data_IF_207145935277
#
_entry.id   IF_207145935277
#
_cell.length_a   1.000
_cell.length_b   1.000
_cell.length_c   1.000
_cell.angle_alpha   90.00
_cell.angle_beta   90.00
_cell.angle_gamma   90.00
#
_symmetry.space_group_name_H-M   'P 1'
#
loop_
_entity.id
_entity.type
_entity.pdbx_description
1 polymer ?
#
# COMPACT_ATOMS: atom_id res chain seq x y z
N UNK A 1 24.83 -79.62 -76.02
CA UNK A 1 25.65 -79.87 -75.30
C UNK A 1 25.40 -79.87 -74.03
N UNK A 2 24.82 -80.93 -73.32
CA UNK A 2 24.81 -79.94 -71.96
C UNK A 2 25.78 -80.62 -70.63
N UNK A 3 27.03 -79.75 -70.60
CA UNK A 3 27.96 -80.10 -69.62
C UNK A 3 27.61 -80.83 -67.77
N UNK A 4 27.34 -81.16 -67.80
CA UNK A 4 27.12 -82.17 -66.83
C UNK A 4 28.95 -82.13 -66.17
N UNK A 5 29.08 -81.07 -65.57
CA UNK A 5 29.80 -81.43 -63.95
C UNK A 5 29.58 -82.02 -63.71
N UNK A 6 30.35 -82.77 -63.23
CA UNK A 6 30.92 -84.20 -62.27
C UNK A 6 30.74 -83.94 -61.04
N UNK A 7 29.58 -84.26 -60.08
CA UNK A 7 29.38 -83.94 -59.02
C UNK A 7 30.81 -83.85 -57.30
N UNK A 8 31.25 -84.97 -57.56
CA UNK A 8 32.65 -84.60 -57.34
C UNK A 8 33.59 -82.91 -57.49
N UNK A 9 33.50 -82.80 -58.66
CA UNK A 9 34.21 -81.60 -58.97
C UNK A 9 33.53 -80.31 -59.03
N UNK A 10 32.10 -80.54 -58.49
CA UNK A 10 31.30 -79.09 -57.69
C UNK A 10 31.64 -79.15 -56.59
N UNK A 11 31.94 -80.70 -56.01
CA UNK A 11 31.75 -80.21 -54.05
C UNK A 11 33.42 -79.99 -54.07
N UNK A 12 34.55 -80.46 -54.98
CA UNK A 12 35.03 -79.97 -54.95
C UNK A 12 36.15 -78.46 -54.65
N UNK A 13 35.08 -78.03 -55.73
CA UNK A 13 35.26 -76.71 -55.95
C UNK A 13 34.33 -75.81 -54.48
N UNK A 14 33.26 -76.02 -54.40
CA UNK A 14 32.49 -75.49 -53.64
C UNK A 14 32.85 -75.34 -52.11
N UNK A 15 34.30 -76.66 -51.46
CA UNK A 15 35.09 -76.84 -50.52
C UNK A 15 36.07 -75.79 -50.57
N UNK A 16 36.63 -75.85 -51.62
CA UNK A 16 38.00 -74.81 -51.86
C UNK A 16 36.92 -73.69 -51.28
N UNK A 17 36.07 -73.10 -51.92
CA UNK A 17 35.35 -71.61 -51.92
C UNK A 17 35.24 -71.69 -50.75
N UNK A 18 34.86 -72.34 -49.94
CA UNK A 18 34.65 -72.62 -48.18
C UNK A 18 36.25 -71.84 -47.62
N UNK A 19 36.69 -72.81 -48.03
CA UNK A 19 38.28 -72.60 -47.15
C UNK A 19 38.66 -71.48 -47.45
N UNK A 20 38.86 -71.01 -48.61
CA UNK A 20 39.01 -69.58 -49.48
C UNK A 20 37.98 -68.34 -48.28
N UNK A 21 37.12 -68.57 -48.41
CA UNK A 21 36.48 -67.69 -47.37
C UNK A 21 36.49 -67.53 -45.96
N UNK A 22 36.80 -68.63 -45.72
CA UNK A 22 37.28 -68.96 -44.48
C UNK A 22 38.55 -67.86 -44.06
N UNK A 23 39.26 -68.13 -44.94
CA UNK A 23 40.93 -67.90 -44.37
C UNK A 23 41.01 -66.46 -45.44
N UNK A 24 39.90 -65.63 -45.74
CA UNK A 24 39.60 -64.38 -46.19
C UNK A 24 39.24 -63.65 -45.31
N UNK A 25 37.91 -64.00 -44.44
CA UNK A 25 37.65 -63.32 -42.95
C UNK A 25 38.18 -63.37 -41.80
N UNK A 26 38.66 -64.65 -41.76
CA UNK A 26 40.23 -64.57 -40.36
C UNK A 26 41.35 -63.38 -40.97
N UNK A 27 41.64 -63.28 -42.37
CA UNK A 27 42.72 -62.29 -42.56
C UNK A 27 42.09 -60.94 -42.38
N UNK A 28 40.70 -60.54 -42.65
CA UNK A 28 40.25 -59.62 -42.40
C UNK A 28 39.85 -59.08 -41.13
N UNK A 29 39.91 -60.40 -40.15
CA UNK A 29 39.22 -59.91 -38.77
C UNK A 29 40.82 -59.86 -37.98
N UNK A 30 41.81 -59.97 -38.71
CA UNK A 30 43.26 -59.85 -38.41
C UNK A 30 43.31 -58.62 -38.57
N UNK A 31 43.18 -57.68 -40.17
CA UNK A 31 43.52 -56.72 -40.40
C UNK A 31 43.26 -55.44 -39.83
N UNK A 32 41.47 -55.82 -39.68
CA UNK A 32 40.61 -55.27 -38.88
C UNK A 32 41.40 -55.04 -37.30
N UNK A 33 41.61 -55.32 -36.49
CA UNK A 33 42.61 -55.70 -35.27
C UNK A 33 43.41 -54.26 -35.45
N UNK A 34 44.57 -54.92 -36.28
CA UNK A 34 45.82 -53.78 -36.48
C UNK A 34 45.11 -52.37 -36.64
N UNK A 35 44.17 -52.46 -38.06
CA UNK A 35 44.01 -50.84 -37.85
C UNK A 35 42.51 -50.56 -36.46
N UNK A 36 42.43 -50.99 -36.13
CA UNK A 36 41.71 -50.69 -34.61
C UNK A 36 42.53 -50.12 -33.85
N UNK A 37 43.85 -50.66 -33.37
CA UNK A 37 44.76 -49.70 -33.10
C UNK A 37 45.34 -48.33 -33.24
N UNK A 38 44.87 -48.14 -35.07
CA UNK A 38 45.34 -46.61 -35.44
C UNK A 38 44.38 -45.97 -35.01
N UNK A 39 43.16 -46.43 -35.56
CA UNK A 39 41.72 -45.95 -35.23
C UNK A 39 41.68 -45.42 -33.75
N UNK A 40 41.76 -46.15 -33.00
CA UNK A 40 41.74 -45.64 -31.62
C UNK A 40 42.75 -44.96 -30.82
N UNK A 41 43.93 -44.87 -31.32
CA UNK A 41 44.83 -44.06 -31.05
C UNK A 41 44.36 -43.10 -31.35
N UNK A 42 44.09 -42.52 -33.02
CA UNK A 42 43.14 -41.53 -32.98
C UNK A 42 42.67 -40.65 -32.26
N UNK A 43 41.21 -41.73 -31.81
CA UNK A 43 40.11 -41.44 -31.30
C UNK A 43 40.86 -40.77 -29.96
N UNK A 44 41.31 -41.32 -29.34
CA UNK A 44 41.82 -40.82 -28.02
C UNK A 44 43.31 -40.00 -27.69
N UNK A 45 43.20 -39.51 -29.09
CA UNK A 45 44.08 -38.53 -28.82
C UNK A 45 43.07 -36.85 -29.60
N UNK A 46 41.95 -37.38 -29.87
CA UNK A 46 40.78 -36.42 -29.96
C UNK A 46 40.25 -35.89 -28.78
N UNK A 47 40.29 -36.91 -28.02
CA UNK A 47 39.32 -37.08 -26.45
C UNK A 47 39.82 -36.30 -25.60
N UNK A 48 40.91 -36.72 -25.62
CA UNK A 48 42.53 -36.01 -24.56
C UNK A 48 42.15 -34.35 -24.88
N UNK A 49 42.17 -33.89 -26.10
CA UNK A 49 42.04 -32.34 -26.07
C UNK A 49 40.36 -31.74 -25.57
N UNK A 50 39.47 -32.73 -25.05
CA UNK A 50 37.92 -32.37 -24.79
C UNK A 50 37.85 -32.37 -23.39
N UNK A 51 37.93 -31.81 -22.79
CA UNK A 51 37.70 -31.23 -20.98
C UNK A 51 36.11 -31.44 -20.59
N UNK A 52 35.71 -32.52 -19.73
CA UNK A 52 34.75 -32.33 -19.09
C UNK A 52 34.44 -30.88 -18.54
N UNK A 53 33.08 -30.31 -18.41
CA UNK A 53 32.71 -29.26 -17.76
C UNK A 53 32.70 -29.35 -16.58
N UNK A 54 33.27 -28.21 -14.87
CA UNK A 54 33.04 -28.68 -13.84
C UNK A 54 31.99 -27.73 -13.36
N UNK A 55 30.31 -28.37 -13.22
CA UNK A 55 29.51 -27.55 -12.79
C UNK A 55 29.02 -26.88 -11.63
N UNK A 56 30.08 -27.09 -10.67
CA UNK A 56 30.38 -26.27 -9.32
C UNK A 56 31.25 -25.01 -9.28
N UNK A 57 31.55 -24.58 -10.79
CA UNK A 57 32.22 -23.56 -10.98
C UNK A 57 31.53 -22.11 -11.78
N UNK A 58 30.08 -22.70 -12.17
CA UNK A 58 29.38 -21.77 -12.51
C UNK A 58 30.30 -20.17 -13.32
N UNK A 59 30.09 -19.50 -11.92
CA UNK A 59 31.12 -17.74 -12.27
C UNK A 59 32.21 -17.76 -11.99
N UNK A 60 33.12 -19.15 -12.54
CA UNK A 60 34.68 -19.21 -12.51
C UNK A 60 34.74 -19.21 -13.93
N UNK A 61 33.77 -20.07 -14.52
CA UNK A 61 34.33 -20.82 -15.79
C UNK A 61 33.49 -20.30 -16.70
N UNK A 62 34.01 -19.49 -17.84
CA UNK A 62 32.29 -19.46 -18.86
C UNK A 62 32.00 -19.90 -19.71
N UNK A 63 32.63 -21.46 -19.85
CA UNK A 63 31.84 -22.43 -20.98
C UNK A 63 30.87 -22.81 -19.76
N UNK A 64 31.22 -23.10 -18.49
CA UNK A 64 30.14 -23.77 -17.90
C UNK A 64 28.91 -22.92 -17.43
N UNK A 65 29.15 -21.43 -17.66
CA UNK A 65 27.87 -20.37 -18.14
C UNK A 65 27.35 -20.47 -19.17
N UNK A 66 28.23 -20.76 -20.41
CA UNK A 66 27.31 -20.93 -21.50
C UNK A 66 26.49 -22.25 -21.57
N UNK A 67 27.05 -23.38 -20.83
CA UNK A 67 26.12 -24.86 -21.17
C UNK A 67 25.20 -24.59 -20.26
N UNK A 68 24.97 -23.64 -19.03
CA UNK A 68 23.95 -23.41 -18.15
C UNK A 68 23.14 -22.48 -18.48
N UNK A 69 23.45 -21.38 -19.34
CA UNK A 69 22.73 -20.32 -20.04
C UNK A 69 21.13 -21.06 -20.74
N UNK A 70 20.03 -20.68 -20.59
CA UNK A 70 19.03 -21.04 -21.48
C UNK A 70 18.77 -20.38 -22.65
N UNK A 71 19.63 -19.69 -23.08
CA UNK A 71 19.81 -19.48 -24.53
C UNK A 71 21.37 -20.33 -24.81
N UNK A 72 21.50 -20.79 -24.16
CA UNK A 72 23.24 -21.60 -24.69
C UNK A 72 23.87 -20.74 -24.84
N UNK A 73 24.04 -19.61 -24.32
CA UNK A 73 25.27 -18.91 -24.63
C UNK A 73 24.94 -17.51 -23.53
N UNK A 74 25.80 -17.61 -22.64
CA UNK A 74 25.73 -15.96 -22.00
C UNK A 74 25.53 -15.28 -22.96
N UNK A 75 25.48 -13.88 -22.25
CA UNK A 75 25.00 -12.50 -22.34
C UNK A 75 26.77 -11.82 -23.03
N UNK A 76 26.42 -11.31 -23.89
CA UNK A 76 27.77 -10.89 -24.99
C UNK A 76 28.24 -9.53 -24.08
N UNK A 77 29.26 -8.86 -24.26
CA UNK A 77 29.55 -7.76 -23.98
C UNK A 77 28.94 -6.47 -24.72
N UNK A 78 28.69 -5.77 -23.99
CA UNK A 78 27.85 -4.26 -24.58
C UNK A 78 28.30 -3.64 -26.10
N UNK A 79 29.82 -4.01 -25.99
CA UNK A 79 29.91 -3.44 -27.42
C UNK A 79 29.79 -4.57 -28.64
N UNK A 80 29.89 -5.99 -28.27
CA UNK A 80 29.38 -6.57 -29.22
C UNK A 80 28.13 -7.02 -29.99
N UNK A 81 27.77 -6.38 -28.50
CA UNK A 81 25.92 -6.15 -28.98
C UNK A 81 25.63 -5.12 -30.38
N UNK A 82 25.09 -5.42 -31.62
CA UNK A 82 25.11 -4.94 -32.80
C UNK A 82 23.63 -3.90 -32.44
N UNK A 83 22.73 -4.61 -31.77
CA UNK A 83 21.50 -3.47 -31.49
C UNK A 83 21.30 -3.07 -30.09
N UNK A 84 21.93 -1.95 -29.75
CA UNK A 84 21.45 -1.49 -28.32
C UNK A 84 21.22 -0.04 -27.77
N UNK A 85 21.64 0.65 -26.72
CA UNK A 85 21.14 2.10 -26.53
C UNK A 85 19.38 2.55 -26.98
N UNK A 86 19.79 3.57 -27.65
CA UNK A 86 18.83 4.20 -27.86
C UNK A 86 17.20 3.07 -28.39
N UNK A 87 17.32 2.30 -28.99
CA UNK A 87 16.67 1.54 -29.58
C UNK A 87 15.78 0.47 -28.92
N UNK A 88 16.46 0.37 -27.67
CA UNK A 88 16.10 -0.82 -26.64
C UNK A 88 15.49 0.18 -25.62
N UNK A 89 15.31 1.38 -25.45
CA UNK A 89 15.01 2.12 -24.33
C UNK A 89 13.60 1.90 -23.80
N UNK A 90 13.44 1.34 -22.90
CA UNK A 90 12.00 1.30 -22.60
C UNK A 90 10.96 2.34 -22.49
N UNK A 91 10.95 3.29 -22.98
CA UNK A 91 9.94 4.60 -22.96
C UNK A 91 9.15 3.99 -23.07
N UNK A 92 8.38 3.11 -22.60
CA UNK A 92 6.84 2.73 -23.11
C UNK A 92 5.87 3.34 -21.98
N UNK A 93 6.22 2.94 -21.05
CA UNK A 93 6.01 3.32 -20.09
C UNK A 93 6.16 4.68 -19.32
N UNK A 94 5.28 5.89 -20.19
CA UNK A 94 5.49 7.53 -19.66
C UNK A 94 3.61 7.85 -19.68
N UNK A 95 3.86 8.75 -19.17
CA UNK A 95 2.93 9.50 -19.06
C UNK A 95 3.21 11.16 -18.62
N UNK A 96 2.28 11.85 -19.27
CA UNK A 96 1.95 13.37 -18.85
C UNK A 96 0.81 13.54 -17.92
N UNK A 97 1.53 14.09 -16.62
CA UNK A 97 0.45 14.77 -15.03
C UNK A 97 0.45 16.11 -15.50
N UNK A 98 -1.26 16.52 -15.96
CA UNK A 98 -1.35 17.79 -15.66
C UNK A 98 -1.97 18.18 -14.26
N UNK A 99 -1.46 18.77 -14.05
CA UNK A 99 -1.93 19.47 -12.31
C UNK A 99 -2.58 20.92 -12.66
N UNK A 100 -3.21 21.08 -11.76
CA UNK A 100 -3.80 22.81 -11.41
C UNK A 100 -3.02 22.95 -10.24
N UNK A 101 -2.68 24.88 -10.58
CA UNK A 101 -2.10 25.30 -9.60
C UNK A 101 -2.51 25.11 -8.46
N UNK A 102 -3.49 24.65 -7.55
CA UNK A 102 -3.46 24.46 -5.96
C UNK A 102 -3.91 23.00 -5.90
N UNK A 103 -4.27 21.73 -7.06
CA UNK A 103 -4.35 20.51 -6.68
C UNK A 103 -3.57 19.62 -5.74
N UNK A 104 -4.33 19.03 -4.75
CA UNK A 104 -3.64 18.52 -3.53
C UNK A 104 -3.42 17.35 -4.27
N UNK A 105 -4.41 16.38 -4.28
CA UNK A 105 -4.10 15.32 -5.02
C UNK A 105 -4.37 14.82 -6.66
N UNK A 106 -3.74 14.25 -7.35
CA UNK A 106 -3.66 14.18 -8.71
C UNK A 106 -4.58 13.35 -8.75
N UNK A 107 -5.44 13.14 -10.08
CA UNK A 107 -6.19 12.43 -10.09
C UNK A 107 -6.66 11.49 -11.03
N UNK A 108 -5.18 11.98 -11.78
CA UNK A 108 -4.79 11.22 -13.36
C UNK A 108 -4.55 9.48 -12.77
N UNK A 109 -4.15 8.87 -11.58
CA UNK A 109 -4.12 7.37 -11.45
C UNK A 109 -2.57 7.59 -11.33
N UNK A 110 -1.62 8.53 -11.90
CA UNK A 110 -0.13 8.22 -11.78
C UNK A 110 0.69 7.71 -10.63
N UNK A 111 1.91 7.68 -10.38
CA UNK A 111 2.32 7.31 -8.97
C UNK A 111 2.53 7.75 -8.27
N UNK A 112 2.43 8.13 -7.32
CA UNK A 112 1.85 8.77 -5.62
C UNK A 112 3.55 8.79 -5.10
N UNK A 113 3.76 9.99 -4.73
CA UNK A 113 4.88 9.58 -3.86
C UNK A 113 4.64 9.60 -2.49
N UNK A 114 5.74 8.66 -1.72
CA UNK A 114 4.80 8.32 -0.15
C UNK A 114 4.94 9.49 0.78
N UNK A 115 4.03 9.25 1.98
CA UNK A 115 3.32 10.29 3.20
C UNK A 115 4.71 11.25 3.88
N UNK A 116 6.08 10.80 3.55
CA UNK A 116 7.09 11.58 4.02
C UNK A 116 6.87 12.65 3.66
N UNK A 117 7.05 12.49 1.81
CA UNK A 117 7.38 13.62 1.10
C UNK A 117 6.11 14.75 1.27
N UNK A 118 6.69 16.29 1.55
CA UNK A 118 5.53 17.25 1.65
C UNK A 118 4.35 17.61 -0.09
N UNK A 119 3.96 16.27 -0.45
CA UNK A 119 3.69 16.93 -1.72
C UNK A 119 2.36 15.99 -1.70
N UNK A 120 1.38 16.08 -2.87
CA UNK A 120 0.18 14.98 -3.35
C UNK A 120 -0.28 14.88 -1.93
N UNK A 121 -1.00 15.47 -1.60
CA UNK A 121 -2.16 15.57 -0.09
C UNK A 121 -1.48 15.08 1.18
N UNK A 122 -0.25 15.20 1.41
CA UNK A 122 0.66 15.20 2.48
C UNK A 122 -0.12 14.83 3.95
N UNK A 123 -0.69 16.77 4.05
CA UNK A 123 -0.96 17.21 5.11
C UNK A 123 -2.32 16.30 5.42
N UNK A 124 -3.16 15.32 4.70
CA UNK A 124 -4.18 14.80 5.29
C UNK A 124 -4.25 13.66 5.65
N UNK A 125 -2.63 12.90 4.92
CA UNK A 125 -2.22 11.73 5.26
C UNK A 125 -1.49 11.54 6.81
N UNK A 126 -0.53 12.89 6.79
CA UNK A 126 0.48 12.74 7.93
C UNK A 126 -0.45 12.67 9.07
N UNK A 127 -2.43 13.36 9.12
CA UNK A 127 -2.70 13.73 10.36
C UNK A 127 -3.97 12.28 10.03
N UNK A 128 -3.45 10.93 9.97
CA UNK A 128 -4.60 10.11 9.47
C UNK A 128 -3.83 8.78 10.60
N UNK A 129 -4.97 8.40 11.39
CA UNK A 129 -5.01 7.20 12.51
C UNK A 129 -3.91 6.50 12.20
N UNK A 130 -3.59 5.36 11.45
CA UNK A 130 -2.61 4.57 10.56
C UNK A 130 -1.34 5.17 10.14
N UNK A 131 -1.26 6.25 10.22
CA UNK A 131 0.10 7.25 9.95
C UNK A 131 1.30 6.73 10.83
N UNK A 132 2.09 6.19 10.33
CA UNK A 132 3.47 6.22 11.14
C UNK A 132 4.70 6.51 10.90
N UNK A 133 5.39 7.74 10.63
CA UNK A 133 6.69 7.92 10.77
C UNK A 133 7.80 7.20 12.08
N UNK A 134 8.86 6.86 11.06
CA UNK A 134 10.15 6.39 11.57
C UNK A 134 10.89 7.15 12.26
N UNK A 135 10.71 8.58 12.69
CA UNK A 135 11.21 9.44 13.00
C UNK A 135 10.58 9.77 14.29
N UNK A 136 11.54 10.56 15.11
CA UNK A 136 10.66 11.22 16.28
C UNK A 136 10.25 12.87 15.92
N UNK A 137 9.22 12.73 16.56
CA UNK A 137 8.24 14.93 16.24
C UNK A 137 9.41 15.48 16.40
N UNK A 138 9.34 16.95 15.99
CA UNK A 138 10.04 17.74 15.87
C UNK A 138 10.24 18.42 17.34
N UNK A 139 8.96 18.58 17.65
CA UNK A 139 8.61 18.89 19.49
C UNK A 139 9.68 18.18 20.39
N UNK A 140 9.66 17.01 20.27
CA UNK A 140 10.71 16.35 21.12
C UNK A 140 12.45 15.91 20.58
N UNK A 141 12.64 16.67 19.21
CA UNK A 141 14.40 16.37 19.15
C UNK A 141 15.72 17.74 19.91
N UNK A 142 16.15 16.52 19.95
CA UNK A 142 17.12 17.68 21.12
C UNK A 142 18.00 17.88 20.17
N UNK A 143 18.45 17.57 19.12
CA UNK A 143 19.86 17.76 18.24
C UNK A 143 19.50 19.04 17.26
N UNK A 144 20.38 20.32 17.06
CA UNK A 144 20.45 21.01 16.45
C UNK A 144 20.97 20.75 15.32
N UNK A 145 21.45 19.83 14.34
CA UNK A 145 21.53 19.34 13.11
C UNK A 145 20.31 18.81 12.16
N UNK A 146 20.04 19.37 11.13
CA UNK A 146 18.77 19.47 10.48
C UNK A 146 17.64 20.61 11.14
N UNK A 147 18.04 21.04 12.09
CA UNK A 147 17.05 22.07 12.52
C UNK A 147 16.68 23.10 12.13
N UNK A 148 15.48 23.52 11.76
CA UNK A 148 15.42 25.20 10.83
C UNK A 148 15.19 26.38 11.32
N UNK A 149 15.32 27.40 11.16
CA UNK A 149 15.52 28.73 11.52
C UNK A 149 14.22 28.58 12.78
N UNK A 150 13.20 28.26 12.17
CA UNK A 150 11.96 28.17 13.00
C UNK A 150 11.96 27.22 14.41
N UNK A 151 12.57 25.97 13.84
CA UNK A 151 12.07 25.27 15.18
C UNK A 151 13.23 25.40 16.24
N UNK A 152 14.17 25.88 15.89
CA UNK A 152 15.46 26.47 16.74
C UNK A 152 15.38 27.64 17.49
N UNK A 153 14.33 28.97 17.37
CA UNK A 153 13.46 30.03 18.22
C UNK A 153 12.15 29.48 18.97
N UNK A 154 11.57 28.46 18.13
CA UNK A 154 10.12 28.31 18.17
C UNK A 154 10.11 27.12 19.17
N UNK A 155 10.27 26.67 20.51
CA UNK A 155 9.66 25.43 20.93
C UNK A 155 8.75 25.58 21.74
N UNK A 156 8.08 24.64 22.28
CA UNK A 156 7.33 24.45 23.85
C UNK A 156 8.00 25.23 24.88
N UNK A 157 7.58 26.50 25.10
CA UNK A 157 7.94 26.77 26.41
C UNK A 157 7.28 26.17 27.94
N UNK A 158 6.77 26.03 27.63
CA UNK A 158 5.62 25.13 29.48
C UNK A 158 6.25 23.46 29.38
N UNK A 159 7.27 23.56 30.61
CA UNK A 159 7.92 22.21 30.97
C UNK A 159 6.54 20.74 31.00
N UNK A 160 5.42 21.45 31.81
CA UNK A 160 4.48 20.67 31.93
C UNK A 160 3.77 20.03 30.78
N UNK A 161 3.90 20.98 29.67
CA UNK A 161 3.15 20.38 28.13
C UNK A 161 3.90 19.91 27.65
N UNK A 162 5.31 19.85 27.88
CA UNK A 162 6.47 18.97 27.37
C UNK A 162 6.33 17.57 27.68
N UNK A 163 6.07 17.37 28.88
CA UNK A 163 5.90 16.35 29.98
C UNK A 163 5.07 15.17 29.20
N UNK A 164 3.60 16.45 29.23
CA UNK A 164 2.24 15.55 29.16
C UNK A 164 2.14 14.83 27.55
N UNK A 165 2.81 15.89 26.52
CA UNK A 165 3.39 15.58 24.60
C UNK A 165 4.07 14.35 24.91
N UNK A 166 4.79 14.31 26.08
CA UNK A 166 6.43 13.12 26.02
C UNK A 166 5.56 11.49 26.49
N UNK A 167 4.77 12.16 27.37
CA UNK A 167 3.92 10.61 28.24
C UNK A 167 2.76 10.03 26.95
N UNK A 168 2.05 10.99 26.19
CA UNK A 168 1.56 10.47 25.43
C UNK A 168 1.97 9.73 24.08
N UNK A 169 3.10 10.06 23.62
CA UNK A 169 3.91 10.24 22.52
C UNK A 169 4.26 8.65 23.09
N UNK A 170 5.40 8.52 23.80
CA UNK A 170 5.74 7.46 24.45
C UNK A 170 4.85 5.93 24.51
N UNK A 171 3.01 6.19 25.63
CA UNK A 171 2.82 5.65 25.86
C UNK A 171 1.85 4.97 24.31
N UNK A 172 1.38 5.53 23.69
CA UNK A 172 0.12 5.44 22.40
C UNK A 172 0.87 5.22 20.97
N UNK A 173 1.69 5.74 20.42
CA UNK A 173 2.50 6.21 19.11
C UNK A 173 4.05 5.89 19.03
N UNK A 174 4.62 5.86 20.05
CA UNK A 174 6.34 5.51 19.50
C UNK A 174 6.45 4.23 19.03
N UNK A 175 6.32 3.19 19.87
CA UNK A 175 6.21 1.99 19.59
C UNK A 175 4.99 1.11 18.56
N UNK A 176 4.01 1.72 18.36
CA UNK A 176 2.41 0.89 17.58
C UNK A 176 3.67 1.66 16.33
N UNK A 177 3.16 -0.17 15.48
CA UNK A 177 3.58 0.10 13.93
C UNK A 177 4.85 -0.74 13.76
N UNK A 178 5.95 -0.48 14.62
CA UNK A 178 6.96 -0.79 13.67
C UNK A 178 7.70 -1.76 12.92
N UNK A 179 6.76 -2.71 13.14
CA UNK A 179 6.64 -3.94 12.07
C UNK A 179 6.64 -3.12 10.41
N UNK A 180 5.70 -2.32 10.52
CA UNK A 180 5.68 -1.49 9.18
C UNK A 180 6.75 -0.93 8.67
N UNK A 181 7.70 -0.27 9.78
CA UNK A 181 9.09 0.21 9.40
C UNK A 181 10.20 -0.35 8.76
N UNK A 182 10.34 0.28 7.08
CA UNK A 182 11.67 -0.58 6.45
C UNK A 182 12.65 -0.23 6.96
N UNK A 183 14.10 -0.80 6.45
CA UNK A 183 15.51 -0.53 6.86
C UNK A 183 15.40 0.66 6.59
N UNK A 184 15.13 1.46 5.39
CA UNK A 184 15.20 2.77 5.67
C UNK A 184 14.60 3.61 6.58
N UNK A 185 14.08 3.01 7.31
CA UNK A 185 12.72 4.15 8.45
C UNK A 185 11.62 4.76 7.71
N UNK A 186 11.31 4.23 6.46
CA UNK A 186 9.94 4.89 6.04
C UNK A 186 9.16 3.71 6.06
N UNK A 187 8.25 3.70 6.87
CA UNK A 187 6.98 2.87 6.82
C UNK A 187 6.56 2.59 5.49
N UNK A 188 6.08 1.42 5.40
CA UNK A 188 5.63 0.73 3.90
C UNK A 188 3.35 1.39 4.19
N UNK A 189 3.06 1.43 3.27
CA UNK A 189 1.49 1.94 3.32
C UNK A 189 1.03 0.54 3.49
N UNK A 190 -0.15 0.33 4.31
CA UNK A 190 -1.04 -0.51 4.47
C UNK A 190 -1.50 -0.42 3.06
N UNK A 191 -2.01 -2.05 2.80
CA UNK A 191 -2.10 -2.73 1.51
C UNK A 191 -3.37 -2.96 1.55
N UNK A 192 -4.48 -2.77 1.13
CA UNK A 192 -5.95 -3.33 1.50
C UNK A 192 -5.99 -4.74 0.62
N UNK A 193 -6.34 -5.84 1.19
CA UNK A 193 -6.81 -7.27 0.72
C UNK A 193 -7.80 -7.99 0.13
N UNK A 194 -8.94 -7.13 0.71
CA UNK A 194 -9.87 -7.48 0.53
C UNK A 194 -10.50 -6.20 0.01
N UNK A 195 -11.58 -6.44 -0.81
CA UNK A 195 -12.53 -5.74 -1.64
C UNK A 195 -13.12 -4.62 -0.15
N UNK A 196 -13.94 -5.61 0.64
CA UNK A 196 -14.74 -4.56 1.59
C UNK A 196 -13.97 -4.04 2.75
N UNK A 197 -12.52 -3.95 2.80
CA UNK A 197 -11.56 -3.81 4.35
C UNK A 197 -11.34 -2.00 3.65
N UNK A 198 -12.04 -1.56 4.86
CA UNK A 198 -11.95 -0.26 4.61
C UNK A 198 -10.76 -0.40 5.35
N UNK A 199 -9.44 1.25 5.33
CA UNK A 199 -8.49 1.76 5.89
C UNK A 199 -8.55 2.16 7.13
N UNK A 200 -10.11 2.71 7.30
CA UNK A 200 -10.03 3.35 8.81
C UNK A 200 -11.75 3.77 8.64
N UNK A 201 -12.33 4.19 9.96
CA UNK A 201 -13.54 4.77 10.33
C UNK A 201 -13.30 6.14 9.88
N UNK A 202 -13.67 6.29 8.61
CA UNK A 202 -13.76 8.23 7.90
C UNK A 202 -14.57 8.98 8.41
N UNK A 203 -16.17 7.71 8.62
CA UNK A 203 -17.18 8.86 8.56
C UNK A 203 -17.89 8.75 10.14
N UNK A 204 -17.40 7.92 11.32
CA UNK A 204 -17.81 8.39 12.60
C UNK A 204 -16.16 8.47 13.08
N UNK A 205 -15.49 9.62 12.73
CA UNK A 205 -14.27 9.89 13.04
C UNK A 205 -13.80 10.17 14.66
N UNK A 206 -14.77 10.60 15.54
CA UNK A 206 -14.76 10.36 17.15
C UNK A 206 -15.39 9.80 17.81
N UNK A 207 -15.15 8.21 17.24
CA UNK A 207 -15.51 6.96 17.88
C UNK A 207 -14.94 6.79 19.71
N UNK A 208 -13.85 6.92 19.72
CA UNK A 208 -12.85 7.42 21.03
C UNK A 208 -13.64 8.07 21.96
N UNK A 209 -14.50 8.56 21.54
CA UNK A 209 -14.80 9.63 22.69
C UNK A 209 -14.01 10.85 22.93
N UNK A 210 -13.74 10.83 24.61
CA UNK A 210 -12.70 11.92 24.96
C UNK A 210 -11.25 11.57 25.58
N UNK A 211 -10.03 12.11 25.13
CA UNK A 211 -9.16 11.91 25.43
C UNK A 211 -7.45 12.95 25.25
N UNK A 212 -6.81 12.46 25.77
CA UNK A 212 -5.25 13.71 25.09
C UNK A 212 -4.98 13.12 23.94
N UNK A 213 -5.14 11.93 23.14
CA UNK A 213 -4.70 11.87 21.88
C UNK A 213 -5.34 13.51 20.81
N UNK A 214 -4.93 13.42 19.54
CA UNK A 214 -5.38 14.14 18.75
C UNK A 214 -6.75 13.59 18.07
N UNK A 215 -6.37 11.90 17.90
CA UNK A 215 -7.75 11.55 17.39
C UNK A 215 -9.47 11.34 18.37
N UNK A 216 -9.58 11.92 19.72
CA UNK A 216 -10.45 12.32 20.74
C UNK A 216 -10.32 13.42 20.70
N UNK A 217 -11.55 13.86 21.46
CA UNK A 217 -12.02 15.31 21.58
C UNK A 217 -11.14 16.01 23.17
N UNK A 218 -10.62 16.65 23.13
CA UNK A 218 -10.03 17.56 23.71
C UNK A 218 -11.22 18.58 24.93
N UNK A 219 -12.62 17.99 24.68
CA UNK A 219 -13.72 19.04 25.63
C UNK A 219 -13.24 18.71 27.00
N UNK A 220 -13.31 19.60 27.23
CA UNK A 220 -13.49 20.00 28.89
C UNK A 220 -14.72 19.44 29.78
N UNK A 221 -14.35 18.69 30.91
CA UNK A 221 -15.66 18.03 31.77
C UNK A 221 -17.09 19.28 31.50
N UNK A 222 -16.78 20.52 31.97
CA UNK A 222 -18.20 21.21 32.34
C UNK A 222 -18.49 21.77 31.26
N UNK A 223 -17.73 21.58 29.46
CA UNK A 223 -18.26 22.02 28.25
C UNK A 223 -19.19 21.23 27.69
N UNK A 224 -19.00 19.95 27.96
CA UNK A 224 -19.83 18.99 27.26
C UNK A 224 -21.45 18.76 27.05
N UNK A 225 -21.38 18.88 25.80
CA UNK A 225 -22.86 18.67 25.58
C UNK A 225 -23.23 20.23 24.97
N UNK A 226 -22.77 21.20 25.03
CA UNK A 226 -22.82 22.53 24.91
C UNK A 226 -22.88 22.81 22.78
N UNK A 227 -23.61 23.44 22.73
CA UNK A 227 -23.88 23.63 21.64
C UNK A 227 -22.78 24.27 20.62
N UNK A 228 -22.11 24.92 20.91
CA UNK A 228 -20.95 25.69 19.97
C UNK A 228 -19.66 24.95 20.42
N UNK A 229 -19.19 23.67 21.41
CA UNK A 229 -18.10 23.03 21.26
C UNK A 229 -18.65 21.77 21.46
N UNK A 230 -18.48 20.47 20.58
CA UNK A 230 -18.66 18.90 20.46
C UNK A 230 -18.43 18.49 19.26
N UNK A 231 -17.80 17.57 19.24
CA UNK A 231 -17.84 17.00 18.39
C UNK A 231 -17.76 14.97 18.72
N UNK A 232 -17.49 14.76 19.50
CA UNK A 232 -17.70 13.29 20.29
C UNK A 232 -19.41 13.75 21.14
N UNK A 233 -20.60 12.75 21.05
CA UNK A 233 -21.36 12.16 22.08
C UNK A 233 -21.21 12.44 23.10
N UNK A 234 -21.61 13.13 23.98
CA UNK A 234 -22.30 13.66 25.17
C UNK A 234 -22.58 12.42 26.18
N UNK A 235 -23.83 12.22 25.60
CA UNK A 235 -24.91 11.35 26.43
C UNK A 235 -25.45 10.26 24.84
N UNK A 236 -25.47 9.05 25.38
CA UNK A 236 -26.55 8.12 24.16
C UNK A 236 -28.47 8.16 25.47
N UNK A 237 -28.68 8.92 26.01
CA UNK A 237 -29.92 9.22 26.78
C UNK A 237 -30.75 9.58 25.53
N UNK A 238 -32.18 9.32 26.21
CA UNK A 238 -33.05 10.23 25.58
C UNK A 238 -33.64 11.33 26.31
N UNK A 239 -33.84 12.61 25.73
CA UNK A 239 -33.68 13.62 26.05
C UNK A 239 -35.26 13.84 26.84
N UNK A 240 -36.21 13.02 26.87
CA UNK A 240 -37.61 12.36 27.41
C UNK A 240 -36.93 12.06 28.55
N UNK A 241 -36.08 10.94 28.89
CA UNK A 241 -35.24 10.45 29.94
C UNK A 241 -34.60 10.96 30.68
N UNK A 242 -33.63 12.38 30.47
CA UNK A 242 -33.21 13.68 30.93
C UNK A 242 -34.08 14.24 31.38
N UNK A 243 -34.90 14.21 30.71
CA UNK A 243 -36.20 15.76 31.44
C UNK A 243 -37.18 15.02 32.44
N UNK A 244 -37.38 13.72 32.39
CA UNK A 244 -37.88 13.29 33.58
C UNK A 244 -36.91 12.79 34.74
N UNK A 245 -35.92 12.91 34.97
CA UNK A 245 -35.02 13.24 36.04
C UNK A 245 -34.83 15.02 36.38
N UNK A 246 -35.37 15.79 35.79
CA UNK A 246 -35.13 17.20 36.19
C UNK A 246 -33.66 17.65 35.88
N UNK A 247 -33.10 16.69 34.93
CA UNK A 247 -31.39 16.88 34.57
C UNK A 247 -32.04 18.41 33.59
N UNK A 248 -31.05 19.69 33.67
CA UNK A 248 -30.77 20.43 32.55
C UNK A 248 -31.02 20.28 31.47
N UNK A 249 -30.85 20.52 30.16
CA UNK A 249 -30.45 19.58 29.03
C UNK A 249 -29.24 20.83 28.36
N UNK A 250 -28.55 19.89 28.27
CA UNK A 250 -26.74 20.93 28.42
C UNK A 250 -26.99 21.59 27.47
N UNK A 251 -27.46 21.29 26.07
CA UNK A 251 -27.54 22.04 24.52
C UNK A 251 -28.19 23.16 24.91
N UNK A 252 -29.09 23.60 25.70
CA UNK A 252 -29.43 24.76 26.15
C UNK A 252 -29.01 26.32 26.96
N UNK A 253 -27.91 25.33 27.29
CA UNK A 253 -27.26 26.21 28.01
C UNK A 253 -26.52 27.56 26.90
N UNK A 254 -26.37 28.81 27.79
CA UNK A 254 -26.37 29.70 27.27
C UNK A 254 -24.51 30.06 27.45
N UNK A 255 -23.94 30.78 26.10
CA UNK A 255 -22.19 31.00 25.54
C UNK A 255 -22.43 32.98 25.31
N UNK A 256 -21.75 33.53 26.11
CA UNK A 256 -21.22 34.51 26.16
C UNK A 256 -20.51 35.10 25.34
N UNK A 257 -19.42 34.21 24.35
CA UNK A 257 -18.63 34.94 23.73
C UNK A 257 -19.37 34.42 21.98
N UNK A 258 -20.51 33.05 22.29
CA UNK A 258 -21.04 32.70 20.59
C UNK A 258 -22.52 33.25 20.48
N UNK A 259 -23.20 34.19 21.71
CA UNK A 259 -24.76 34.32 21.68
C UNK A 259 -24.54 35.43 22.38
N UNK A 260 -24.94 36.78 21.09
CA UNK A 260 -25.09 38.28 21.30
C UNK A 260 -26.04 37.92 22.56
N UNK A 261 -27.38 37.55 22.66
CA UNK A 261 -28.87 37.35 23.08
C UNK A 261 -28.27 37.30 25.06
N UNK A 262 -27.19 36.23 24.84
CA UNK A 262 -26.67 35.28 25.94
C UNK A 262 -25.99 36.18 27.07
N UNK A 263 -25.12 37.66 26.40
CA UNK A 263 -24.63 38.17 27.27
C UNK A 263 -25.23 39.33 27.68
N UNK A 264 -26.60 39.50 27.01
CA UNK A 264 -27.42 40.50 27.66
C UNK A 264 -28.13 39.96 29.16
N UNK A 265 -28.99 38.69 28.55
CA UNK A 265 -29.44 37.65 29.91
C UNK A 265 -28.27 37.33 31.03
N UNK A 266 -27.04 36.78 31.00
CA UNK A 266 -26.07 36.51 31.78
C UNK A 266 -25.57 37.70 32.72
N UNK A 267 -25.85 38.84 31.84
CA UNK A 267 -26.26 40.32 33.02
C UNK A 267 -26.77 40.40 34.32
N UNK A 268 -28.06 40.07 33.73
CA UNK A 268 -29.79 39.89 34.58
C UNK A 268 -28.98 39.20 35.84
N UNK A 269 -29.71 39.56 37.00
CA UNK A 269 -29.53 39.05 38.43
C UNK A 269 -30.52 37.81 38.22
N UNK A 270 -30.82 36.44 38.41
CA UNK A 270 -31.59 35.62 38.83
C UNK A 270 -33.44 35.78 38.51
N UNK A 271 -34.08 36.06 37.83
CA UNK A 271 -35.17 36.02 37.65
C UNK A 271 -35.70 35.29 38.65
N UNK A 272 -36.03 36.45 40.00
CA UNK A 272 -36.80 35.79 41.35
C UNK A 272 -37.87 36.49 41.02
N UNK A 273 -39.09 35.73 40.26
CA UNK A 273 -39.93 36.05 40.22
C UNK A 273 -40.44 36.74 38.34
N UNK A 274 -40.62 35.49 38.00
CA UNK A 274 -41.44 35.74 36.80
C UNK A 274 -42.75 36.78 36.93
N UNK A 275 -42.40 37.68 35.99
CA UNK A 275 -43.40 38.97 35.52
C UNK A 275 -44.69 38.20 34.84
N UNK A 276 -45.63 38.84 35.47
CA UNK A 276 -46.81 38.78 34.91
C UNK A 276 -46.97 38.81 33.07
N UNK A 277 -46.21 39.62 32.22
CA UNK A 277 -46.29 39.72 31.07
C UNK A 277 -45.60 38.39 30.61
N UNK A 278 -44.74 37.69 30.97
CA UNK A 278 -43.92 36.56 30.27
C UNK A 278 -45.20 35.51 31.22
N UNK A 279 -45.97 35.57 31.87
CA UNK A 279 -46.93 34.24 31.84
C UNK A 279 -48.12 34.54 30.91
N UNK A 280 -48.67 35.91 30.45
CA UNK A 280 -49.15 36.41 29.43
C UNK A 280 -49.18 35.89 28.02
N UNK A 281 -47.31 35.66 27.51
CA UNK A 281 -47.06 35.62 26.55
C UNK A 281 -46.90 33.79 26.37
N UNK A 282 -47.26 33.00 27.34
CA UNK A 282 -47.47 31.97 27.32
C UNK A 282 -48.83 31.36 27.32
N UNK A 283 -49.83 32.46 27.79
CA UNK A 283 -51.24 31.82 27.62
C UNK A 283 -51.59 32.14 26.28
N UNK A 284 -50.98 33.29 25.58
CA UNK A 284 -51.46 33.53 24.00
C UNK A 284 -51.02 32.41 23.26
N UNK A 285 -49.30 32.25 23.34
CA UNK A 285 -49.14 31.13 22.68
C UNK A 285 -49.65 29.61 22.71
N UNK A 286 -50.69 29.45 23.67
CA UNK A 286 -51.16 28.59 23.79
C UNK A 286 -52.76 28.58 22.77
N UNK A 287 -53.18 30.18 22.27
CA UNK A 287 -54.20 30.42 21.86
C UNK A 287 -53.90 30.84 20.66
N UNK A 288 -52.87 30.53 19.64
CA UNK A 288 -51.97 30.77 18.65
C UNK A 288 -51.77 29.44 17.80
N UNK A 289 -51.94 28.19 18.19
CA UNK A 289 -51.44 27.10 17.44
C UNK A 289 -52.50 26.54 16.82
N UNK A 290 -53.16 27.28 15.57
CA UNK A 290 -53.98 26.13 14.64
C UNK A 290 -53.16 25.54 13.88
N UNK A 291 -51.84 25.38 13.76
CA UNK A 291 -50.48 24.65 12.87
C UNK A 291 -50.97 23.29 13.33
N UNK A 292 -51.74 22.38 13.27
CA UNK A 292 -51.49 20.83 13.19
C UNK A 292 -50.32 20.22 12.09
N UNK A 293 -49.09 20.46 12.85
CA UNK A 293 -47.98 19.69 12.06
C UNK A 293 -48.57 18.00 11.76
N UNK A 294 -49.56 18.08 10.81
CA UNK A 294 -49.74 16.16 10.28
C UNK A 294 -48.24 15.78 10.47
N UNK A 295 -47.42 15.16 10.93
CA UNK A 295 -46.55 14.37 10.92
C UNK A 295 -46.49 13.57 9.43
N UNK A 296 -45.49 13.67 8.25
CA UNK A 296 -46.10 12.81 7.29
C UNK A 296 -44.62 11.77 7.86
N UNK A 297 -44.39 10.93 7.75
CA UNK A 297 -42.95 9.84 7.62
C UNK A 297 -43.26 9.99 6.46
N UNK A 298 -41.81 10.35 6.04
CA UNK A 298 -40.80 10.95 4.70
C UNK A 298 -40.77 9.35 4.52
N UNK A 299 -41.30 8.37 3.89
CA UNK A 299 -40.71 6.73 3.63
C UNK A 299 -39.63 7.40 2.40
N UNK A 300 -38.91 6.58 2.22
CA UNK A 300 -38.17 6.13 1.53
C UNK A 300 -38.43 6.61 0.01
N UNK A 301 -39.54 7.42 -0.80
CA UNK A 301 -39.44 8.10 -2.08
C UNK A 301 -39.49 9.37 -2.07
N UNK A 302 -39.50 9.97 -1.33
CA UNK A 302 -39.39 11.49 -0.98
C UNK A 302 -38.33 12.03 -1.08
N UNK A 303 -37.20 11.63 -1.17
CA UNK A 303 -35.56 11.74 -1.63
C UNK A 303 -35.52 12.55 -2.84
N UNK A 304 -35.60 13.87 -3.36
CA UNK A 304 -35.15 14.38 -4.71
C UNK A 304 -33.82 14.85 -4.50
N UNK A 305 -33.30 13.62 -5.11
CA UNK A 305 -31.85 13.91 -4.91
C UNK A 305 -30.77 15.28 -6.28
N UNK A 306 -30.84 16.64 -5.29
CA UNK A 306 -30.44 17.72 -6.24
C UNK A 306 -28.95 17.44 -6.95
N UNK A 307 -28.22 16.78 -6.27
CA UNK A 307 -26.90 16.02 -6.72
C UNK A 307 -26.94 16.32 -8.27
N UNK A 308 -27.80 15.35 -8.90
CA UNK A 308 -27.94 15.46 -10.10
C UNK A 308 -28.24 16.79 -11.43
N UNK A 309 -27.42 17.88 -11.88
CA UNK A 309 -27.61 18.45 -13.14
C UNK A 309 -28.07 17.59 -14.37
N UNK A 310 -28.96 18.35 -14.94
CA UNK A 310 -29.60 17.08 -16.37
C UNK A 310 -28.38 17.54 -17.26
N UNK A 311 -27.75 16.76 -18.25
CA UNK A 311 -26.75 16.72 -19.02
C UNK A 311 -27.74 17.62 -20.19
N UNK A 312 -27.02 18.70 -20.51
CA UNK A 312 -27.48 19.21 -21.53
C UNK A 312 -26.83 18.85 -22.17
N UNK A 313 -27.39 18.24 -23.44
CA UNK A 313 -27.19 17.78 -24.84
C UNK A 313 -27.41 18.49 -25.87
N UNK A 314 -25.88 18.74 -25.65
CA UNK A 314 -25.61 19.91 -27.01
C UNK A 314 -24.91 18.90 -28.34
#
# INVERSE_FOLDING_TARGET
>A
MVYIEDESTKLHRTNMIRVELARSEARAKERSKDALGLYSTGLHSYQARMRPLDRTRLYQDPAVQDWDSLAGTRRSLPTNVPDGGPRINNNTLKFKRDTDFVSTLPYDGGGKYCEEVCLNNYVEERRDKQFKSGFHPRELRRNDRCATEYTTRYRPSDPEYVERIKDTYNNTSRFVGLHRIGPSGIAAPVVPSKAWQASGDHLAYARDGYGATPYQDHTIASKKGNFWVGTAPHSYETVTTTTMRAEPLEFQRRCASEDARSSILMKNKPLIYESDRTLTIRSDMHATNPWCRTWKSTSHADHVDFSRRPATTG
#
